data_IF_163223086230
#
_entry.id   IF_163223086230
#
_cell.length_a   1.000
_cell.length_b   1.000
_cell.length_c   1.000
_cell.angle_alpha   90.00
_cell.angle_beta   90.00
_cell.angle_gamma   90.00
#
_symmetry.space_group_name_H-M   'P 1'
#
loop_
_entity.id
_entity.type
_entity.pdbx_description
1 polymer ?
#
# COMPACT_ATOMS: atom_id res chain seq x y z
N UNK A 1 -40.53 28.61 -31.06
CA UNK A 1 -39.79 29.01 -30.34
C UNK A 1 -39.35 27.32 -29.33
N UNK A 2 -38.19 26.64 -29.52
CA UNK A 2 -38.23 25.33 -28.84
C UNK A 2 -37.41 25.26 -27.56
N UNK A 3 -37.80 25.47 -26.09
CA UNK A 3 -37.47 25.36 -25.24
C UNK A 3 -37.48 23.46 -24.68
N UNK A 4 -36.05 23.41 -25.28
CA UNK A 4 -35.51 22.32 -24.78
C UNK A 4 -34.95 22.42 -23.02
N UNK A 5 -35.80 21.78 -22.02
CA UNK A 5 -35.60 21.70 -20.82
C UNK A 5 -34.11 20.64 -20.81
N UNK A 6 -33.11 21.09 -20.34
CA UNK A 6 -31.66 19.82 -20.42
C UNK A 6 -31.85 20.00 -18.83
N UNK A 7 -32.02 18.29 -18.48
CA UNK A 7 -31.55 18.18 -16.77
C UNK A 7 -30.28 17.94 -16.90
N UNK A 8 -29.31 17.85 -16.06
CA UNK A 8 -28.38 17.31 -15.95
C UNK A 8 -28.30 16.71 -14.89
N UNK A 9 -28.27 15.64 -14.45
CA UNK A 9 -27.81 14.82 -13.04
C UNK A 9 -26.30 14.54 -13.65
N UNK A 10 -25.53 14.78 -12.58
CA UNK A 10 -23.91 14.50 -12.14
C UNK A 10 -24.36 13.81 -10.92
N UNK A 11 -23.65 12.90 -10.93
CA UNK A 11 -23.80 12.03 -9.59
C UNK A 11 -21.52 12.28 -9.65
N UNK A 12 -21.21 13.37 -8.65
CA UNK A 12 -19.87 13.79 -8.86
C UNK A 12 -19.69 12.83 -7.05
N UNK A 13 -18.99 12.17 -7.48
CA UNK A 13 -18.38 11.51 -6.05
C UNK A 13 -17.86 10.01 -5.74
N UNK A 14 -17.48 9.45 -7.12
CA UNK A 14 -16.60 8.18 -7.35
C UNK A 14 -15.03 8.46 -7.06
N UNK A 15 -14.54 9.84 -7.13
CA UNK A 15 -12.87 9.71 -7.14
C UNK A 15 -12.34 9.60 -5.29
N UNK A 16 -12.92 9.50 -4.76
CA UNK A 16 -13.05 9.28 -3.53
C UNK A 16 -13.05 7.64 -2.95
N UNK A 17 -14.70 7.41 -3.41
CA UNK A 17 -14.93 5.74 -3.53
C UNK A 17 -13.90 4.97 -3.87
N UNK A 18 -12.88 5.85 -5.25
CA UNK A 18 -11.84 4.94 -6.11
C UNK A 18 -10.44 4.95 -5.47
N UNK A 19 -10.34 6.18 -5.02
CA UNK A 19 -9.06 6.93 -4.10
C UNK A 19 -9.18 5.70 -2.71
N UNK A 20 -10.56 5.74 -2.10
CA UNK A 20 -10.39 4.47 -0.75
C UNK A 20 -10.03 3.25 -1.03
N UNK A 21 -10.91 2.51 -2.25
CA UNK A 21 -10.31 1.16 -2.69
C UNK A 21 -9.37 1.21 -3.11
N UNK A 22 -8.66 2.29 -3.43
CA UNK A 22 -7.29 1.76 -3.98
C UNK A 22 -6.15 1.61 -2.67
N UNK A 23 -6.66 2.69 -1.74
CA UNK A 23 -6.11 2.26 -0.26
C UNK A 23 -5.99 1.45 0.16
N UNK A 24 -7.51 0.36 0.34
CA UNK A 24 -7.60 -0.51 0.59
C UNK A 24 -7.26 -1.50 0.50
N UNK A 25 -6.76 -1.57 -1.38
CA UNK A 25 -5.87 -2.52 -1.79
C UNK A 25 -4.81 -2.88 -1.43
N UNK A 26 -3.93 -1.85 -0.96
CA UNK A 26 -2.72 -1.32 -1.05
C UNK A 26 -2.63 -1.95 0.53
N UNK A 27 -3.70 -1.64 1.76
CA UNK A 27 -3.61 -2.20 3.21
C UNK A 27 -3.80 -3.76 3.36
N UNK A 28 -4.68 -4.25 2.16
CA UNK A 28 -5.19 -5.86 2.15
C UNK A 28 -3.74 -6.72 2.21
N UNK A 29 -4.08 -8.41 2.55
CA UNK A 29 -3.24 -9.01 3.14
C UNK A 29 -3.03 -9.75 1.30
N UNK A 30 -3.59 -9.58 0.67
CA UNK A 30 -3.50 -9.53 -0.90
C UNK A 30 -2.42 -9.29 -1.37
N UNK A 31 -1.42 -9.77 -1.95
CA UNK A 31 -0.23 -9.98 -2.49
C UNK A 31 -0.42 -8.78 -3.62
N UNK A 32 0.52 -7.73 -4.27
CA UNK A 32 -0.09 -7.57 -5.88
C UNK A 32 -0.22 -8.45 -6.64
N UNK A 33 -0.94 -8.99 -6.61
CA UNK A 33 -1.60 -9.55 -7.69
C UNK A 33 -2.17 -8.62 -8.80
N UNK A 34 -1.88 -8.94 -9.84
CA UNK A 34 -2.53 -8.17 -10.96
C UNK A 34 -3.76 -8.63 -11.27
N UNK A 35 -5.00 -8.49 -10.22
CA UNK A 35 -6.17 -8.64 -9.92
C UNK A 35 -6.87 -7.31 -11.17
N UNK A 36 -6.81 -8.15 -12.23
CA UNK A 36 -7.56 -7.39 -13.37
C UNK A 36 -9.00 -7.13 -12.85
N UNK A 37 -9.50 -6.14 -12.93
CA UNK A 37 -10.74 -5.73 -13.01
C UNK A 37 -11.97 -5.74 -11.62
N UNK A 38 -11.78 -4.73 -10.71
CA UNK A 38 -12.70 -4.51 -9.89
C UNK A 38 -14.11 -3.90 -10.71
N UNK A 39 -14.84 -4.49 -10.80
CA UNK A 39 -16.56 -4.21 -11.42
C UNK A 39 -17.32 -3.99 -10.60
N UNK A 40 -17.71 -2.50 -10.08
CA UNK A 40 -18.95 -2.07 -9.29
C UNK A 40 -19.82 -2.30 -10.33
N UNK A 41 -21.12 -2.67 -10.18
CA UNK A 41 -22.50 -2.36 -10.21
C UNK A 41 -22.81 -1.53 -9.26
N UNK A 42 -23.80 -0.33 -10.13
CA UNK A 42 -24.48 0.52 -9.44
C UNK A 42 -25.45 0.86 -10.22
N UNK A 43 -26.57 0.70 -9.07
CA UNK A 43 -28.44 1.07 -9.51
C UNK A 43 -28.33 2.87 -9.54
N UNK A 44 -28.62 2.97 -10.80
CA UNK A 44 -29.15 4.53 -11.02
C UNK A 44 -30.63 4.51 -11.23
N UNK A 45 -31.14 5.17 -10.34
CA UNK A 45 -32.79 5.30 -10.05
C UNK A 45 -32.93 6.77 -10.59
N UNK A 46 -33.69 7.55 -11.59
CA UNK A 46 -34.12 8.41 -11.98
C UNK A 46 -35.72 9.08 -12.08
N UNK A 47 -36.30 9.86 -11.73
CA UNK A 47 -37.60 10.30 -12.16
C UNK A 47 -37.89 11.45 -11.98
N UNK A 48 -38.34 11.78 -13.30
CA UNK A 48 -38.51 12.92 -14.41
C UNK A 48 -39.83 12.97 -14.39
N UNK A 49 -40.56 14.36 -13.84
CA UNK A 49 -42.00 14.34 -14.40
C UNK A 49 -42.31 14.97 -15.28
N UNK A 50 -42.34 14.31 -17.00
CA UNK A 50 -42.48 14.71 -17.97
C UNK A 50 -44.06 15.62 -18.59
N UNK A 51 -44.46 16.54 -19.07
CA UNK A 51 -45.54 16.92 -19.06
C UNK A 51 -45.80 16.69 -20.75
N UNK A 52 -47.22 15.78 -20.83
CA UNK A 52 -47.62 15.19 -21.88
C UNK A 52 -49.10 16.25 -22.39
N UNK A 53 -49.05 17.19 -22.99
CA UNK A 53 -49.82 18.06 -23.35
C UNK A 53 -51.52 16.68 -24.33
N UNK A 54 -52.34 17.37 -24.27
CA UNK A 54 -53.46 16.33 -24.64
C UNK A 54 -53.69 16.59 -26.40
N UNK A 55 -53.33 15.19 -27.01
CA UNK A 55 -53.87 15.05 -28.58
C UNK A 55 -52.52 15.25 -29.06
N UNK A 56 -51.12 15.20 -28.42
CA UNK A 56 -49.43 15.82 -28.69
C UNK A 56 -48.57 14.32 -28.22
N UNK A 57 -48.21 13.46 -29.20
CA UNK A 57 -46.91 13.05 -28.93
C UNK A 57 -45.72 13.47 -28.03
N UNK A 58 -45.26 13.19 -27.16
CA UNK A 58 -44.17 13.25 -26.40
C UNK A 58 -43.11 12.23 -26.62
N UNK A 59 -42.02 12.51 -26.93
CA UNK A 59 -40.68 11.48 -27.10
C UNK A 59 -39.79 12.13 -25.93
N UNK A 60 -39.59 11.10 -25.25
CA UNK A 60 -38.42 11.35 -24.01
C UNK A 60 -37.06 10.34 -24.77
N UNK A 61 -36.21 11.01 -24.51
CA UNK A 61 -34.93 10.46 -24.73
C UNK A 61 -33.70 10.22 -24.05
N UNK A 62 -33.48 9.12 -23.13
CA UNK A 62 -32.44 9.53 -21.83
C UNK A 62 -30.88 8.92 -22.84
N UNK A 63 -30.03 9.76 -22.55
CA UNK A 63 -28.91 9.14 -23.16
C UNK A 63 -27.76 9.45 -22.06
N UNK A 64 -26.96 8.13 -21.93
CA UNK A 64 -25.99 7.80 -21.13
C UNK A 64 -24.44 7.60 -21.10
N UNK A 65 -23.70 8.75 -20.58
CA UNK A 65 -22.52 8.99 -20.65
C UNK A 65 -21.38 8.52 -19.83
N UNK A 66 -20.56 7.65 -19.89
CA UNK A 66 -19.49 7.35 -19.21
C UNK A 66 -18.34 8.32 -19.24
N UNK A 67 -17.80 8.83 -17.68
CA UNK A 67 -16.36 9.61 -17.21
C UNK A 67 -15.65 8.67 -17.33
N UNK A 68 -14.47 8.60 -18.56
CA UNK A 68 -13.46 7.49 -18.23
C UNK A 68 -12.34 8.65 -17.19
N UNK A 69 -11.44 8.08 -16.38
CA UNK A 69 -10.29 8.85 -15.15
C UNK A 69 -8.96 7.94 -14.91
N UNK A 70 -8.44 8.83 -15.27
CA UNK A 70 -6.90 8.27 -14.84
C UNK A 70 -6.19 8.63 -13.78
N UNK A 71 -6.08 8.11 -12.76
CA UNK A 71 -5.26 8.24 -11.63
C UNK A 71 -3.80 7.49 -11.32
N UNK A 72 -2.91 8.40 -11.52
CA UNK A 72 -1.25 7.92 -11.36
C UNK A 72 -1.69 7.86 -9.53
N UNK A 73 -0.40 7.24 -9.05
CA UNK A 73 -0.41 6.76 -7.98
C UNK A 73 0.94 6.28 -7.47
N UNK A 74 1.88 6.80 -6.61
CA UNK A 74 2.74 6.29 -5.47
C UNK A 74 2.47 5.79 -3.84
N UNK A 75 2.97 4.59 -4.26
CA UNK A 75 2.18 4.31 -2.88
C UNK A 75 3.94 3.92 -2.09
N UNK A 76 4.31 4.23 -0.71
CA UNK A 76 5.29 4.06 -0.35
C UNK A 76 5.06 2.88 0.72
N UNK A 77 5.86 1.40 0.11
CA UNK A 77 5.84 0.45 1.32
C UNK A 77 7.43 0.16 1.92
N UNK A 78 7.23 -0.68 3.40
CA UNK A 78 8.25 -0.74 4.15
C UNK A 78 8.47 -2.21 3.77
N UNK A 79 9.97 -2.20 3.42
CA UNK A 79 10.33 -4.46 3.37
C UNK A 79 11.29 -4.32 3.85
N UNK A 80 11.06 -4.51 5.32
CA UNK A 80 12.44 -4.95 6.14
C UNK A 80 12.96 -6.59 6.33
N UNK A 81 13.83 -6.64 5.93
CA UNK A 81 14.50 -8.18 6.04
C UNK A 81 14.71 -8.59 7.17
N UNK A 82 14.52 -10.06 7.67
CA UNK A 82 14.94 -10.78 8.67
C UNK A 82 16.11 -11.43 8.83
N UNK A 83 17.06 -10.76 9.53
CA UNK A 83 18.26 -11.14 10.11
C UNK A 83 18.78 -12.43 10.44
N UNK A 84 19.15 -13.26 9.80
CA UNK A 84 19.89 -14.75 10.40
C UNK A 84 21.46 -14.59 10.67
N UNK A 85 21.80 -14.79 11.73
CA UNK A 85 23.29 -15.08 11.33
C UNK A 85 24.06 -16.63 10.96
N UNK A 86 23.53 -17.45 9.99
CA UNK A 86 23.86 -18.35 9.58
C UNK A 86 25.36 -19.10 9.47
N UNK A 87 25.82 -20.71 9.92
CA UNK A 87 26.23 -21.32 9.57
C UNK A 87 28.22 -21.14 10.60
N UNK A 88 27.93 -20.25 11.17
CA UNK A 88 29.00 -19.15 12.07
C UNK A 88 29.85 -19.90 12.40
N UNK A 89 31.29 -20.44 12.32
CA UNK A 89 32.21 -21.18 13.08
C UNK A 89 32.67 -19.53 13.96
N UNK A 90 33.08 -19.40 15.22
CA UNK A 90 33.43 -18.46 15.62
C UNK A 90 34.89 -18.57 15.48
N UNK A 91 35.48 -17.84 15.26
CA UNK A 91 36.94 -17.43 15.23
C UNK A 91 38.19 -18.06 16.87
N UNK A 92 39.15 -18.76 16.57
CA UNK A 92 39.91 -18.58 17.68
C UNK A 92 40.08 -17.24 18.34
N UNK A 93 40.06 -17.17 19.39
CA UNK A 93 40.21 -16.35 20.59
C UNK A 93 41.68 -15.96 20.85
N UNK A 94 41.93 -14.97 20.17
CA UNK A 94 43.83 -14.57 20.10
C UNK A 94 44.42 -14.71 21.43
N UNK A 95 43.82 -14.35 22.66
CA UNK A 95 44.34 -14.95 23.90
C UNK A 95 43.88 -15.89 24.62
N UNK A 96 44.58 -16.85 25.42
CA UNK A 96 44.38 -17.72 26.77
C UNK A 96 42.98 -17.06 27.72
N UNK A 97 41.49 -17.57 27.49
CA UNK A 97 40.68 -17.10 27.81
C UNK A 97 39.84 -15.85 27.27
N UNK A 98 40.12 -15.29 26.15
CA UNK A 98 39.09 -14.48 25.10
C UNK A 98 38.35 -15.29 24.91
N UNK A 99 36.86 -14.71 24.82
CA UNK A 99 35.31 -14.78 24.21
C UNK A 99 35.67 -14.35 22.53
N UNK A 100 35.78 -15.55 21.49
CA UNK A 100 35.61 -15.64 20.27
C UNK A 100 34.62 -14.57 19.40
N UNK A 101 32.88 -14.51 20.83
CA UNK A 101 32.18 -14.05 19.92
C UNK A 101 31.28 -13.16 21.36
N UNK A 102 30.72 -12.55 20.86
CA UNK A 102 29.71 -11.68 21.70
C UNK A 102 28.44 -12.69 22.11
N UNK A 103 28.15 -13.98 22.57
CA UNK A 103 26.91 -14.47 22.54
C UNK A 103 26.91 -14.63 23.79
N UNK A 104 25.58 -14.14 24.57
CA UNK A 104 25.31 -14.23 26.11
C UNK A 104 25.45 -16.03 26.06
N UNK A 105 25.56 -16.44 27.29
CA UNK A 105 25.95 -17.84 27.78
C UNK A 105 26.66 -18.38 27.30
N UNK A 106 27.37 -18.50 26.23
CA UNK A 106 28.39 -19.14 25.47
C UNK A 106 29.91 -18.49 25.40
N UNK A 107 31.28 -19.21 25.78
CA UNK A 107 31.91 -19.11 26.10
C UNK A 107 33.36 -19.62 24.98
N UNK A 108 32.71 -21.11 24.98
CA UNK A 108 34.25 -22.05 24.58
C UNK A 108 33.43 -22.83 23.09
N UNK A 109 32.44 -22.87 22.63
CA UNK A 109 31.23 -23.37 21.50
C UNK A 109 31.99 -22.39 20.59
N UNK A 110 32.44 -23.23 19.71
CA UNK A 110 32.58 -22.81 17.92
C UNK A 110 31.76 -23.25 16.99
N UNK A 111 31.08 -23.98 17.43
CA UNK A 111 30.45 -24.31 15.77
C UNK A 111 28.81 -23.89 16.14
N UNK A 112 28.02 -23.05 15.82
CA UNK A 112 27.16 -23.05 15.86
C UNK A 112 25.72 -22.97 14.97
N UNK A 113 24.68 -23.43 15.55
CA UNK A 113 23.29 -23.76 13.93
C UNK A 113 23.07 -21.95 13.91
N UNK A 114 22.43 -21.85 12.97
CA UNK A 114 21.68 -20.52 12.34
C UNK A 114 21.09 -19.81 14.04
N UNK A 115 21.80 -18.34 13.80
CA UNK A 115 21.23 -17.37 15.34
C UNK A 115 20.04 -16.71 14.68
N UNK A 116 18.92 -16.64 15.02
CA UNK A 116 17.97 -15.77 14.70
C UNK A 116 18.16 -14.52 15.15
N UNK A 117 18.23 -13.47 14.57
CA UNK A 117 18.09 -12.05 15.20
C UNK A 117 16.65 -11.29 14.75
N UNK A 118 16.29 -11.72 13.57
CA UNK A 118 14.66 -11.07 13.73
C UNK A 118 15.17 -10.01 12.72
N UNK A 119 13.94 -8.80 12.37
CA UNK A 119 14.03 -7.42 11.54
C UNK A 119 15.12 -6.78 11.71
N UNK A 120 15.68 -6.36 10.39
CA UNK A 120 17.32 -5.75 10.44
C UNK A 120 17.04 -4.19 11.21
N UNK A 121 15.73 -4.11 10.99
CA UNK A 121 15.52 -2.44 11.36
C UNK A 121 15.20 -2.73 13.24
N UNK A 122 15.06 -3.25 13.44
CA UNK A 122 15.08 -3.65 15.19
C UNK A 122 16.66 -3.65 16.03
N UNK A 123 17.85 -3.84 15.24
CA UNK A 123 19.40 -4.33 15.54
C UNK A 123 19.52 -3.35 16.33
N UNK A 124 19.27 -1.97 15.88
CA UNK A 124 19.42 -0.87 17.02
C UNK A 124 18.94 -0.55 18.43
N UNK A 125 17.45 -1.21 18.44
CA UNK A 125 17.15 -1.59 20.07
C UNK A 125 17.33 -2.48 20.65
N UNK A 126 17.64 -3.46 19.87
CA UNK A 126 18.45 -4.80 20.52
C UNK A 126 19.86 -4.62 20.91
N UNK A 127 20.19 -3.21 20.46
CA UNK A 127 21.48 -3.75 20.81
C UNK A 127 21.53 -2.51 21.66
N UNK A 128 20.65 -1.35 22.21
CA UNK A 128 20.52 -0.43 23.16
C UNK A 128 19.79 -1.38 24.52
N UNK A 129 19.25 -2.02 24.20
CA UNK A 129 18.39 -3.01 25.34
C UNK A 129 19.39 -4.05 25.83
N UNK A 130 20.43 -4.41 25.07
CA UNK A 130 21.43 -5.64 25.12
C UNK A 130 20.65 -6.62 25.33
N UNK A 131 19.69 -6.81 24.02
CA UNK A 131 19.05 -7.82 24.05
C UNK A 131 19.33 -9.12 23.30
N UNK A 132 18.89 -10.89 24.05
CA UNK A 132 19.85 -11.87 23.55
C UNK A 132 19.30 -11.37 21.82
N UNK A 133 20.15 -12.41 21.60
CA UNK A 133 21.06 -13.59 22.08
C UNK A 133 22.56 -13.06 21.93
N UNK A 134 22.81 -11.97 22.28
CA UNK A 134 24.50 -11.06 21.55
C UNK A 134 24.69 -10.54 22.87
N UNK A 135 25.38 -10.08 23.30
CA UNK A 135 26.02 -9.28 24.58
C UNK A 135 26.60 -7.72 24.05
N UNK A 136 25.73 -7.11 23.47
CA UNK A 136 26.09 -5.83 22.66
C UNK A 136 26.72 -4.92 23.48
N UNK A 137 26.44 -5.16 24.32
CA UNK A 137 27.15 -4.10 25.99
C UNK A 137 28.42 -4.59 25.63
N UNK A 138 29.27 -5.88 25.87
CA UNK A 138 30.98 -6.01 25.81
C UNK A 138 31.06 -5.70 24.16
N UNK A 139 29.78 -6.23 23.20
CA UNK A 139 30.65 -6.14 22.10
C UNK A 139 30.96 -4.31 21.54
N UNK A 140 29.97 -3.40 21.63
CA UNK A 140 29.99 -2.03 21.88
C UNK A 140 31.59 -1.78 22.36
N UNK A 141 31.70 -2.16 24.04
CA UNK A 141 32.56 -1.86 24.87
C UNK A 141 34.05 -2.30 23.87
N UNK A 142 34.28 -3.20 23.37
CA UNK A 142 35.45 -3.33 22.72
C UNK A 142 35.32 -2.65 21.43
N UNK A 143 34.34 -2.66 20.44
CA UNK A 143 34.51 -2.56 19.30
C UNK A 143 33.72 -1.26 18.91
N UNK A 144 33.96 -0.22 19.41
CA UNK A 144 32.74 0.83 19.52
C UNK A 144 32.45 0.92 17.90
N UNK A 145 33.51 1.01 17.17
CA UNK A 145 32.76 0.56 15.68
C UNK A 145 31.30 -0.53 15.08
N UNK A 146 30.96 -0.73 15.76
CA UNK A 146 30.14 -1.59 15.91
C UNK A 146 28.82 -0.93 15.93
N UNK A 147 28.30 0.03 16.81
CA UNK A 147 27.48 1.12 16.63
C UNK A 147 27.10 1.95 15.46
N UNK A 148 27.96 2.12 14.54
CA UNK A 148 27.71 2.86 13.25
C UNK A 148 27.60 1.55 12.46
N UNK A 149 27.71 0.45 11.87
CA UNK A 149 27.27 -0.19 11.48
C UNK A 149 25.68 -0.80 11.80
N UNK A 150 25.57 -1.10 12.94
CA UNK A 150 23.82 -1.21 13.72
C UNK A 150 23.14 0.17 13.25
N UNK A 151 23.85 1.44 13.65
CA UNK A 151 22.76 2.20 12.93
C UNK A 151 22.27 2.52 11.86
N UNK A 152 23.67 1.92 10.90
CA UNK A 152 23.16 2.04 9.44
C UNK A 152 22.30 0.44 8.89
N UNK A 153 22.18 -0.70 9.50
CA UNK A 153 21.43 -1.54 9.10
C UNK A 153 19.91 -1.43 9.59
N UNK A 154 20.24 -0.74 10.52
CA UNK A 154 18.96 -0.15 11.66
C UNK A 154 18.37 0.88 10.88
N UNK A 155 18.72 1.79 9.72
CA UNK A 155 18.23 2.97 9.57
C UNK A 155 17.05 2.76 8.67
N UNK A 156 15.72 2.52 8.77
CA UNK A 156 14.72 3.02 8.06
C UNK A 156 14.14 3.27 6.92
N UNK A 157 14.81 4.29 6.42
CA UNK A 157 15.17 4.99 5.40
C UNK A 157 15.73 3.73 4.12
N UNK A 158 16.33 2.66 4.74
CA UNK A 158 17.08 1.84 3.80
C UNK A 158 16.21 0.91 3.04
N UNK A 159 15.28 0.61 3.96
CA UNK A 159 13.63 -0.74 4.02
C UNK A 159 12.55 0.08 3.30
N UNK A 160 12.69 1.78 2.53
CA UNK A 160 11.92 2.05 1.64
C UNK A 160 11.58 1.74 0.10
N UNK A 161 10.40 1.22 -0.10
CA UNK A 161 10.08 0.69 -1.59
C UNK A 161 8.84 1.65 -2.21
N UNK A 162 9.29 2.24 -3.47
CA UNK A 162 8.46 3.07 -3.82
C UNK A 162 7.47 2.31 -5.26
N UNK A 163 6.39 1.64 -4.76
CA UNK A 163 5.49 1.40 -5.71
C UNK A 163 4.58 2.33 -6.65
N UNK A 164 4.96 2.57 -7.86
CA UNK A 164 4.22 3.56 -8.99
C UNK A 164 3.28 2.34 -9.40
N UNK A 165 2.20 3.19 -9.71
CA UNK A 165 1.19 2.89 -10.86
C UNK A 165 0.44 3.60 -11.39
N UNK A 166 -0.80 2.89 -12.27
CA UNK A 166 -1.98 3.66 -13.04
C UNK A 166 -3.13 3.37 -12.66
N UNK A 167 -3.97 3.90 -12.09
CA UNK A 167 -5.36 3.18 -12.48
C UNK A 167 -6.25 4.01 -12.87
N UNK A 168 -6.65 3.36 -14.47
CA UNK A 168 -7.72 3.72 -15.15
C UNK A 168 -9.06 2.85 -14.84
N UNK A 169 -10.37 3.42 -15.33
CA UNK A 169 -11.41 3.48 -15.36
C UNK A 169 -12.71 4.47 -15.39
N UNK A 170 -13.76 3.67 -15.32
CA UNK A 170 -14.82 4.48 -15.31
C UNK A 170 -15.10 5.38 -14.10
N UNK A 171 -15.45 6.57 -13.80
CA UNK A 171 -15.51 7.47 -12.75
C UNK A 171 -16.99 7.67 -12.73
N UNK A 172 -17.89 7.59 -13.31
CA UNK A 172 -18.89 8.62 -13.38
C UNK A 172 -20.32 8.41 -14.43
N UNK A 173 -21.49 8.18 -14.31
CA UNK A 173 -22.27 7.92 -15.39
C UNK A 173 -23.05 9.66 -15.37
N UNK A 174 -23.30 9.96 -16.55
CA UNK A 174 -24.37 11.30 -16.66
C UNK A 174 -25.17 10.86 -17.87
N UNK A 175 -26.12 11.34 -17.65
CA UNK A 175 -27.35 10.87 -17.73
C UNK A 175 -28.14 12.10 -18.15
N UNK A 176 -28.77 12.37 -19.56
CA UNK A 176 -29.26 13.89 -20.08
C UNK A 176 -30.92 13.00 -20.79
N UNK A 177 -32.08 13.17 -20.35
CA UNK A 177 -33.14 13.79 -20.66
C UNK A 177 -33.59 14.41 -21.63
N UNK A 178 -33.96 14.33 -22.69
CA UNK A 178 -34.40 15.14 -23.38
C UNK A 178 -35.97 15.07 -23.61
N UNK A 179 -36.85 15.71 -23.89
CA UNK A 179 -38.01 15.53 -23.90
C UNK A 179 -38.77 16.81 -24.94
N UNK A 180 -39.10 15.82 -26.39
CA UNK A 180 -39.82 16.78 -27.54
C UNK A 180 -40.94 16.16 -27.91
N UNK A 181 -41.64 17.60 -28.12
CA UNK A 181 -43.23 17.16 -27.94
C UNK A 181 -43.33 17.49 -29.94
N UNK A 182 -43.98 16.83 -30.49
CA UNK A 182 -44.02 16.81 -31.96
C UNK A 182 -45.61 17.96 -31.92
N UNK A 183 -45.25 18.76 -32.71
CA UNK A 183 -46.67 19.48 -33.17
C UNK A 183 -47.28 18.86 -34.42
N UNK A 184 -48.70 18.37 -34.05
CA UNK A 184 -49.20 17.87 -35.73
C UNK A 184 -49.11 18.91 -37.03
#
# INVERSE_FOLDING_TARGET
MFTAQNEYASATGIEQVVTDNIKAAFNGTDTFVDTKRNEVTLNIDFDCPVICPANRATTVTCSGYTQLMSITYTAKMKLVPEVTFTGGFTRAGSKKGETSHFLKGESKKRVYTDIPNGPANELKDKAASNADPWDWTEALDKNPHIQTLVDRISDPQCYEMYVRGKWEGISGWKFVIQTDIKTA
#
